data_IF_335261220435
#
_entry.id   IF_335261220435
#
_cell.length_a   1.000
_cell.length_b   1.000
_cell.length_c   1.000
_cell.angle_alpha   90.00
_cell.angle_beta   90.00
_cell.angle_gamma   90.00
#
_symmetry.space_group_name_H-M   'P 1'
#
loop_
_entity.id
_entity.type
_entity.pdbx_description
1 polymer ?
#
# COMPACT_ATOMS: atom_id res chain seq x y z
N UNK A 1 49.84 19.82 -15.22
CA UNK A 1 51.06 19.57 -14.67
C UNK A 1 50.87 18.17 -13.82
N UNK A 2 51.74 17.00 -13.95
CA UNK A 2 51.59 16.05 -13.33
C UNK A 2 50.70 15.28 -12.81
N UNK A 3 50.49 13.95 -13.41
CA UNK A 3 50.70 12.58 -14.02
C UNK A 3 50.52 11.37 -12.74
N UNK A 4 49.50 10.48 -13.35
CA UNK A 4 50.00 9.21 -13.40
C UNK A 4 50.34 8.56 -12.06
N UNK A 5 49.75 7.75 -11.38
CA UNK A 5 50.31 6.39 -10.92
C UNK A 5 49.48 4.64 -11.05
N UNK A 6 49.10 4.31 -12.22
CA UNK A 6 48.93 3.05 -11.94
C UNK A 6 49.34 2.24 -11.26
N UNK A 7 48.63 0.68 -10.95
CA UNK A 7 49.25 -0.26 -10.34
C UNK A 7 48.47 -1.27 -10.64
N UNK A 8 48.47 -2.42 -11.17
CA UNK A 8 48.19 -3.55 -11.87
C UNK A 8 48.57 -4.39 -10.95
N UNK A 9 48.11 -5.74 -10.07
CA UNK A 9 48.66 -6.96 -9.89
C UNK A 9 47.42 -7.86 -10.18
N UNK A 10 48.26 -9.07 -10.85
CA UNK A 10 47.92 -9.81 -11.27
C UNK A 10 47.83 -11.14 -10.37
N UNK A 11 46.48 -12.11 -10.30
CA UNK A 11 46.32 -13.56 -10.72
C UNK A 11 47.19 -14.07 -10.15
N UNK A 12 47.07 -15.16 -9.04
CA UNK A 12 47.65 -16.55 -8.81
C UNK A 12 46.41 -17.72 -8.51
N UNK A 13 46.04 -18.70 -9.55
CA UNK A 13 45.31 -19.53 -9.59
C UNK A 13 46.26 -20.95 -8.67
N UNK A 14 45.77 -21.62 -7.91
CA UNK A 14 46.56 -22.73 -7.45
C UNK A 14 45.25 -23.70 -7.45
N UNK A 15 45.40 -24.92 -8.66
CA UNK A 15 44.67 -26.23 -8.23
C UNK A 15 46.13 -26.91 -7.80
N UNK A 16 45.05 -27.82 -6.88
CA UNK A 16 45.99 -29.20 -6.37
C UNK A 16 44.72 -30.27 -6.69
N UNK A 17 44.97 -30.81 -7.52
CA UNK A 17 44.06 -32.44 -7.89
C UNK A 17 45.39 -33.52 -6.77
N UNK A 18 44.23 -34.16 -5.89
CA UNK A 18 44.93 -35.45 -5.42
C UNK A 18 43.86 -36.97 -5.64
N UNK A 19 44.95 -37.24 -6.81
CA UNK A 19 43.84 -38.61 -6.72
C UNK A 19 44.59 -39.65 -6.01
N UNK A 20 43.87 -40.55 -5.23
CA UNK A 20 44.01 -41.79 -4.49
C UNK A 20 42.98 -43.33 -4.62
N UNK A 21 43.14 -43.86 -5.02
CA UNK A 21 42.54 -45.15 -5.55
C UNK A 21 43.26 -46.23 -4.66
N UNK A 22 41.94 -46.89 -3.96
CA UNK A 22 42.36 -48.57 -3.62
C UNK A 22 41.31 -49.30 -2.52
N UNK A 23 41.03 -50.28 -2.70
CA UNK A 23 40.76 -51.42 -1.80
C UNK A 23 39.34 -51.37 -1.23
N UNK A 24 38.83 -52.49 -1.46
CA UNK A 24 37.69 -53.41 -1.68
C UNK A 24 37.38 -53.77 -0.46
N UNK A 25 35.70 -54.64 -0.22
CA UNK A 25 35.23 -55.63 0.38
C UNK A 25 34.78 -55.82 1.37
N UNK A 26 33.78 -55.43 2.26
CA UNK A 26 32.87 -56.98 2.44
C UNK A 26 31.30 -56.24 2.87
N UNK A 27 30.78 -57.25 2.58
CA UNK A 27 29.24 -56.97 2.87
C UNK A 27 28.60 -56.62 4.55
N UNK A 28 27.54 -56.03 4.65
CA UNK A 28 26.05 -56.84 4.97
C UNK A 28 25.16 -56.06 5.51
N UNK A 29 24.26 -56.48 4.76
CA UNK A 29 22.39 -55.60 5.21
C UNK A 29 22.02 -55.37 6.10
N UNK A 30 21.84 -53.94 6.60
CA UNK A 30 20.32 -54.10 7.29
C UNK A 30 19.79 -52.47 6.29
N UNK A 31 18.35 -52.67 6.48
CA UNK A 31 17.26 -51.69 5.80
C UNK A 31 17.48 -50.72 5.98
N UNK A 32 17.90 -49.35 5.12
CA UNK A 32 17.40 -48.29 5.17
C UNK A 32 16.29 -48.03 5.01
N UNK A 33 15.26 -47.70 5.64
CA UNK A 33 14.15 -46.94 5.42
C UNK A 33 14.43 -45.73 4.52
N UNK A 34 14.30 -45.47 3.36
CA UNK A 34 14.85 -43.95 2.88
C UNK A 34 13.11 -43.39 3.35
N UNK A 35 13.71 -42.55 4.46
CA UNK A 35 12.43 -41.55 4.20
C UNK A 35 12.33 -40.45 3.70
N UNK A 36 11.36 -40.77 2.24
CA UNK A 36 11.20 -39.89 1.35
C UNK A 36 11.32 -38.40 2.09
N UNK A 37 12.34 -37.85 2.01
CA UNK A 37 12.06 -35.92 1.96
C UNK A 37 11.01 -35.36 1.18
N UNK A 38 10.02 -35.09 2.04
CA UNK A 38 9.05 -34.62 1.14
C UNK A 38 9.49 -33.33 0.78
N UNK A 39 9.42 -33.02 -0.81
CA UNK A 39 10.03 -31.84 -1.34
C UNK A 39 9.90 -30.47 -0.79
N UNK A 40 10.61 -29.88 -0.11
CA UNK A 40 9.99 -28.19 1.06
C UNK A 40 9.79 -27.50 -0.38
N UNK A 41 8.78 -27.20 -0.03
CA UNK A 41 7.36 -26.30 -1.21
C UNK A 41 8.41 -25.05 -1.22
N UNK A 42 8.74 -24.49 -2.09
CA UNK A 42 9.32 -23.61 -2.42
C UNK A 42 8.71 -22.22 -1.94
N UNK A 43 9.23 -21.69 -0.82
CA UNK A 43 8.32 -20.46 -0.15
C UNK A 43 8.42 -19.23 -0.93
N UNK A 44 7.32 -18.88 -1.45
CA UNK A 44 7.12 -17.21 -1.97
C UNK A 44 7.21 -16.48 -1.07
N UNK A 45 7.85 -15.44 -1.03
CA UNK A 45 8.04 -13.79 -0.36
C UNK A 45 7.86 -13.06 -0.96
N UNK A 46 6.42 -12.61 -0.79
CA UNK A 46 5.50 -11.17 -1.84
C UNK A 46 5.82 -10.05 -0.72
N UNK A 47 6.36 -9.00 -1.16
CA UNK A 47 6.05 -7.99 -0.59
C UNK A 47 4.81 -6.97 -0.67
N UNK A 48 4.28 -5.55 1.00
CA UNK A 48 3.72 -5.26 0.40
C UNK A 48 3.78 -3.61 0.83
N UNK A 49 3.31 -2.87 0.47
CA UNK A 49 3.99 -0.91 0.62
C UNK A 49 2.58 -0.73 1.46
N UNK A 50 3.10 0.31 2.43
CA UNK A 50 1.63 0.83 3.07
C UNK A 50 2.66 2.13 3.17
N UNK A 51 2.02 3.43 3.09
CA UNK A 51 2.37 4.83 3.82
C UNK A 51 2.36 5.08 5.19
N UNK A 52 1.43 4.41 5.82
CA UNK A 52 0.91 4.74 6.99
C UNK A 52 1.90 4.26 8.04
N UNK A 53 2.49 4.32 9.39
CA UNK A 53 3.12 3.82 10.03
C UNK A 53 2.34 2.26 10.80
N UNK A 54 3.16 1.86 11.26
CA UNK A 54 3.00 0.16 11.60
C UNK A 54 1.56 0.17 12.49
N UNK A 55 1.73 1.39 13.74
CA UNK A 55 0.68 1.89 14.26
C UNK A 55 -0.96 1.58 14.05
N UNK A 56 -0.99 2.42 12.71
CA UNK A 56 -2.07 3.16 12.59
C UNK A 56 -3.12 1.55 11.65
N UNK A 57 -4.25 1.52 12.14
CA UNK A 57 -5.78 0.60 12.42
C UNK A 57 -5.43 0.11 10.54
N UNK A 58 -5.26 0.57 9.44
CA UNK A 58 -5.27 0.43 8.20
C UNK A 58 -3.93 -0.54 7.99
N UNK A 59 -2.50 0.02 9.24
CA UNK A 59 -1.64 -1.07 8.62
C UNK A 59 -1.48 -2.58 9.57
N UNK A 60 -2.55 -2.54 10.62
CA UNK A 60 -2.92 -3.46 11.49
C UNK A 60 -3.74 -4.74 10.23
N UNK A 61 -4.40 -3.83 9.38
CA UNK A 61 -5.35 -4.89 8.39
C UNK A 61 -4.13 -5.25 7.70
N UNK A 62 -3.35 -4.43 7.27
CA UNK A 62 -2.26 -5.07 5.86
C UNK A 62 -1.72 -6.37 6.86
N UNK A 63 -1.29 -6.03 7.57
CA UNK A 63 -0.37 -7.15 8.56
C UNK A 63 -1.15 -8.33 8.84
N UNK A 64 -2.71 -8.51 9.47
CA UNK A 64 -3.23 -9.06 9.72
C UNK A 64 -3.64 -9.79 8.33
N UNK A 65 -4.11 -9.45 7.24
CA UNK A 65 -3.89 -9.75 6.04
C UNK A 65 -2.78 -10.71 5.47
N UNK A 66 -1.39 -10.56 5.89
CA UNK A 66 -0.31 -11.27 5.93
C UNK A 66 -0.23 -12.03 5.93
N UNK A 67 -0.36 -12.33 8.05
CA UNK A 67 -0.57 -13.32 8.81
C UNK A 67 -1.63 -14.06 8.30
N UNK A 68 -2.81 -13.92 7.91
CA UNK A 68 -3.62 -14.99 7.58
C UNK A 68 -3.66 -15.83 5.97
N UNK A 69 -2.67 -15.38 4.94
CA UNK A 69 -2.40 -15.59 4.07
C UNK A 69 -1.01 -16.60 4.15
N UNK A 70 0.10 -15.94 5.03
CA UNK A 70 1.27 -17.10 5.82
C UNK A 70 0.06 -18.22 6.46
N UNK A 71 -0.91 -18.60 6.87
CA UNK A 71 -1.52 -19.02 7.96
C UNK A 71 -2.17 -20.09 6.95
N UNK A 72 -3.40 -19.86 6.16
CA UNK A 72 -3.87 -20.64 5.38
C UNK A 72 -2.73 -21.27 4.15
N UNK A 73 -1.98 -20.62 4.23
CA UNK A 73 -0.81 -21.61 2.57
C UNK A 73 0.17 -22.08 3.55
N UNK A 74 0.03 -22.56 4.70
CA UNK A 74 0.75 -23.62 5.72
C UNK A 74 2.22 -22.71 5.71
N UNK A 75 2.60 -21.67 5.36
CA UNK A 75 3.94 -20.52 5.11
C UNK A 75 4.04 -20.78 4.18
N UNK A 76 3.76 -21.61 2.60
CA UNK A 76 4.27 -21.20 1.32
C UNK A 76 4.02 -20.00 0.88
N UNK A 77 3.67 -19.36 1.30
CA UNK A 77 3.84 -17.98 0.87
C UNK A 77 3.45 -16.78 2.38
N UNK A 78 4.61 -16.24 2.23
CA UNK A 78 4.85 -14.91 3.26
C UNK A 78 4.43 -13.49 2.38
N UNK A 79 4.11 -12.87 3.42
CA UNK A 79 3.73 -11.23 3.08
C UNK A 79 4.77 -10.33 3.86
N UNK A 80 5.72 -9.76 3.21
CA UNK A 80 6.46 -8.75 4.30
C UNK A 80 5.81 -7.49 4.14
N UNK A 81 5.26 -6.97 5.39
CA UNK A 81 4.76 -5.72 5.17
C UNK A 81 5.94 -4.66 5.42
N UNK A 82 5.68 -4.05 4.66
CA UNK A 82 7.06 -2.42 4.53
C UNK A 82 5.95 -0.77 5.29
N UNK A 83 5.92 -0.41 5.85
CA UNK A 83 4.88 0.48 6.68
C UNK A 83 5.66 2.39 6.41
N UNK A 84 5.13 3.38 7.21
CA UNK A 84 5.66 4.75 7.13
C UNK A 84 6.09 4.77 5.47
N UNK A 85 5.77 4.29 4.20
CA UNK A 85 6.09 4.62 2.96
C UNK A 85 7.73 4.01 2.74
N UNK A 86 8.36 3.35 3.33
CA UNK A 86 9.96 2.65 3.55
C UNK A 86 10.06 2.11 2.11
N UNK A 87 8.92 1.82 0.89
CA UNK A 87 9.23 1.66 -0.27
C UNK A 87 8.86 2.75 -0.98
N UNK A 88 8.33 3.72 -0.76
CA UNK A 88 8.36 4.91 -1.43
C UNK A 88 6.49 5.58 -1.01
N UNK A 89 6.33 6.53 -1.83
CA UNK A 89 4.73 7.30 -1.99
C UNK A 89 4.30 6.29 -2.51
N UNK A 90 2.93 6.42 -2.00
CA UNK A 90 1.33 5.84 -3.07
C UNK A 90 1.51 5.80 -4.86
N UNK A 91 1.50 6.84 -4.95
CA UNK A 91 1.99 6.72 -6.57
C UNK A 91 3.13 5.74 -7.35
N UNK A 92 4.44 6.05 -6.54
CA UNK A 92 5.26 5.30 -7.02
C UNK A 92 5.52 3.35 -6.32
N UNK A 93 4.40 3.41 -5.46
CA UNK A 93 4.35 2.12 -5.23
C UNK A 93 3.43 1.39 -6.08
N UNK A 94 2.43 2.25 -6.71
CA UNK A 94 1.50 1.53 -7.50
C UNK A 94 2.45 0.96 -9.03
N UNK A 95 3.12 1.88 -9.28
CA UNK A 95 3.92 2.03 -10.28
C UNK A 95 4.80 1.06 -10.53
N UNK A 96 5.48 0.41 -9.13
CA UNK A 96 6.16 -0.52 -8.84
C UNK A 96 5.31 -1.97 -9.21
N UNK A 97 3.74 -2.43 -8.63
CA UNK A 97 3.14 -3.14 -8.50
C UNK A 97 2.76 -3.11 -10.21
N UNK A 98 2.51 -2.21 -10.94
CA UNK A 98 2.17 -2.02 -12.27
C UNK A 98 3.62 -3.00 -13.24
N UNK A 99 4.47 -2.59 -12.97
CA UNK A 99 5.82 -3.43 -13.57
C UNK A 99 6.11 -4.68 -12.68
N UNK A 100 5.78 -5.36 -11.90
CA UNK A 100 6.29 -6.34 -11.03
C UNK A 100 7.26 -6.41 -10.03
N UNK A 101 7.74 -5.10 -9.87
CA UNK A 101 8.78 -4.47 -8.92
C UNK A 101 8.57 -4.68 -7.51
N UNK A 102 6.95 -4.95 -6.60
CA UNK A 102 6.58 -4.78 -5.96
C UNK A 102 5.57 -5.56 -6.04
N UNK A 103 5.13 -6.72 -5.14
CA UNK A 103 3.16 -7.36 -5.21
C UNK A 103 2.37 -6.48 -4.71
N UNK A 104 2.31 -6.24 -3.54
CA UNK A 104 1.28 -5.80 -3.02
C UNK A 104 1.45 -4.22 -2.62
N UNK A 105 0.56 -3.13 -2.62
CA UNK A 105 0.30 -1.95 -2.21
C UNK A 105 -0.94 -1.63 -1.44
N UNK A 106 -0.93 -0.82 -0.02
CA UNK A 106 -2.09 -0.81 0.28
C UNK A 106 -1.75 1.21 -0.18
N UNK A 107 -3.22 1.42 -0.81
CA UNK A 107 -2.86 3.00 -1.36
C UNK A 107 -4.50 3.84 -1.03
N UNK A 108 -4.46 4.93 -1.25
CA UNK A 108 -5.98 5.74 -2.02
C UNK A 108 -6.51 5.54 -2.48
N UNK A 109 -7.79 5.42 -2.77
CA UNK A 109 -8.19 6.29 -4.09
C UNK A 109 -8.10 7.16 -4.89
N UNK A 110 -7.63 8.22 -4.14
CA UNK A 110 -6.63 9.37 -4.66
C UNK A 110 -5.81 9.68 -5.93
N UNK A 111 -4.33 8.94 -4.94
CA UNK A 111 -3.33 8.37 -5.28
C UNK A 111 -3.68 7.43 -6.76
N UNK A 112 -4.62 6.13 -6.69
CA UNK A 112 -5.15 5.29 -7.83
C UNK A 112 -5.62 6.13 -8.75
N UNK A 113 -6.67 6.80 -8.81
CA UNK A 113 -7.34 7.33 -10.02
C UNK A 113 -7.24 7.35 -10.89
N UNK A 114 -5.09 8.30 -11.13
CA UNK A 114 -4.53 8.33 -12.35
C UNK A 114 -4.57 6.81 -13.12
N UNK A 115 -4.64 5.41 -12.14
CA UNK A 115 -4.44 4.13 -13.04
C UNK A 115 -6.09 4.13 -13.67
N UNK A 116 -6.87 4.12 -13.01
CA UNK A 116 -8.22 3.84 -13.39
C UNK A 116 -9.42 4.89 -12.90
N UNK A 117 -9.46 5.51 -13.77
CA UNK A 117 -9.80 7.15 -13.87
C UNK A 117 -11.58 6.77 -13.46
N UNK A 118 -11.93 5.59 -13.43
CA UNK A 118 -13.95 5.54 -12.88
C UNK A 118 -13.24 5.34 -11.60
N UNK A 119 -12.30 5.09 -10.86
CA UNK A 119 -12.00 5.44 -9.36
C UNK A 119 -12.71 6.75 -8.48
N UNK A 120 -12.11 8.05 -9.76
CA UNK A 120 -12.73 9.28 -9.13
C UNK A 120 -14.42 9.19 -8.53
N UNK A 121 -15.04 8.32 -9.55
CA UNK A 121 -16.18 8.25 -8.85
C UNK A 121 -16.88 7.67 -7.36
N UNK A 122 -16.26 7.35 -6.67
CA UNK A 122 -16.39 6.28 -5.28
C UNK A 122 -15.65 7.31 -4.64
N UNK A 123 -15.42 8.33 -4.83
CA UNK A 123 -14.78 9.79 -4.09
C UNK A 123 -15.51 10.75 -3.93
N UNK A 124 -16.30 11.18 -4.83
CA UNK A 124 -17.13 12.54 -5.29
C UNK A 124 -17.48 13.08 -4.10
N UNK A 125 -17.41 14.66 -3.22
CA UNK A 125 -17.99 14.68 -2.41
C UNK A 125 -19.57 14.70 -1.95
N UNK A 126 -19.82 14.19 -0.80
CA UNK A 126 -21.16 13.88 -0.23
C UNK A 126 -21.56 12.88 -0.87
N UNK A 127 -21.36 11.93 -1.67
CA UNK A 127 -22.35 10.61 -2.12
C UNK A 127 -22.54 9.91 -1.37
N UNK A 128 -21.95 9.35 -0.16
CA UNK A 128 -22.73 8.53 0.31
C UNK A 128 -22.97 9.06 2.16
N UNK A 129 -24.23 8.80 2.18
CA UNK A 129 -24.80 8.60 3.97
C UNK A 129 -24.75 7.71 4.52
N UNK A 130 -23.57 7.55 4.53
CA UNK A 130 -22.92 6.44 5.55
C UNK A 130 -22.44 5.85 5.28
N UNK A 131 -21.18 5.02 6.15
CA UNK A 131 -20.45 4.02 6.26
C UNK A 131 -21.13 3.07 5.65
N UNK A 132 -22.26 2.37 6.19
CA UNK A 132 -23.04 1.12 5.39
C UNK A 132 -23.03 1.67 4.04
N UNK A 133 -23.53 2.47 3.59
CA UNK A 133 -23.70 2.78 2.52
C UNK A 133 -22.86 2.89 1.66
N UNK A 134 -21.49 3.58 1.66
CA UNK A 134 -20.43 3.45 1.07
C UNK A 134 -19.85 1.82 1.18
N UNK A 135 -20.10 0.80 1.76
CA UNK A 135 -19.57 -0.49 1.78
C UNK A 135 -20.37 -1.57 1.10
N UNK A 136 -21.77 -0.79 1.01
CA UNK A 136 -22.92 -1.70 -0.13
C UNK A 136 -22.11 -1.63 -1.63
N UNK A 137 -22.18 0.20 -1.69
CA UNK A 137 -21.19 0.21 -3.52
C UNK A 137 -19.87 -0.60 -3.24
N UNK A 138 -19.20 -0.07 -2.47
CA UNK A 138 -17.78 -1.01 -2.66
C UNK A 138 -17.94 -2.28 -3.13
N UNK A 139 -18.52 -3.16 -1.89
CA UNK A 139 -18.84 -4.92 -2.38
C UNK A 139 -19.21 -5.27 -3.19
N UNK A 140 -20.37 -4.33 -3.73
CA UNK A 140 -21.25 -4.63 -4.72
C UNK A 140 -20.70 -4.71 -6.27
N UNK A 141 -21.75 -4.65 -7.24
CA UNK A 141 -21.35 -4.59 -8.61
C UNK A 141 -20.35 -3.05 -9.04
N UNK A 142 -20.68 -2.08 -8.70
CA UNK A 142 -20.33 -0.91 -8.89
C UNK A 142 -18.22 -0.57 -8.41
N UNK A 143 -18.32 -1.36 -7.38
CA UNK A 143 -16.98 -1.48 -6.53
C UNK A 143 -16.40 -2.37 -7.60
N UNK A 144 -16.53 -3.57 -7.63
CA UNK A 144 -16.35 -4.34 -8.69
C UNK A 144 -15.91 -3.90 -10.11
N UNK A 145 -16.69 -2.87 -10.58
CA UNK A 145 -16.50 -2.82 -11.80
C UNK A 145 -15.09 -1.97 -11.79
N UNK A 146 -15.20 -0.89 -10.86
CA UNK A 146 -14.25 -0.14 -10.42
C UNK A 146 -12.30 -0.73 -10.53
N UNK A 147 -12.62 -1.99 -9.53
CA UNK A 147 -11.80 -3.08 -9.83
C UNK A 147 -11.28 -3.17 -10.92
N UNK A 148 -11.89 -3.70 -11.96
CA UNK A 148 -11.97 -4.01 -13.20
C UNK A 148 -11.13 -3.20 -13.84
N UNK A 149 -11.04 -2.32 -14.26
CA UNK A 149 -10.63 -0.62 -14.45
C UNK A 149 -9.13 -1.19 -14.62
N UNK A 150 -8.36 -1.65 -13.36
CA UNK A 150 -7.05 -1.79 -13.16
C UNK A 150 -6.04 -2.65 -13.86
N UNK A 151 -6.97 -3.72 -14.64
CA UNK A 151 -6.78 -4.59 -15.04
C UNK A 151 -5.48 -4.20 -16.27
N UNK A 152 -6.14 -2.69 -17.06
CA UNK A 152 -5.38 -2.37 -18.32
C UNK A 152 -4.35 -1.29 -17.74
N UNK A 153 -3.79 -1.49 -16.75
CA UNK A 153 -2.65 -0.86 -15.83
C UNK A 153 -1.91 -1.94 -15.10
N UNK A 154 -1.68 -3.56 -15.46
CA UNK A 154 -1.45 -4.20 -14.94
C UNK A 154 -1.46 -4.23 -13.56
N UNK A 155 -2.87 -4.02 -12.80
CA UNK A 155 -3.03 -4.16 -11.62
C UNK A 155 -4.12 -4.94 -11.00
N UNK A 156 -4.36 -5.85 -10.05
CA UNK A 156 -5.49 -6.48 -9.40
C UNK A 156 -6.18 -5.65 -8.29
N UNK A 157 -7.21 -5.23 -8.22
CA UNK A 157 -8.04 -4.92 -6.78
C UNK A 157 -8.04 -6.26 -5.66
N UNK A 158 -7.54 -5.98 -4.73
CA UNK A 158 -7.82 -6.77 -3.91
C UNK A 158 -9.24 -7.02 -2.79
N UNK A 159 -8.88 -5.68 -2.01
CA UNK A 159 -10.18 -5.34 -1.42
C UNK A 159 -10.17 -3.73 -1.18
N UNK A 160 -11.34 -3.40 -0.50
CA UNK A 160 -11.41 -1.77 -0.02
C UNK A 160 -11.26 -1.92 1.41
N UNK A 161 -10.74 -0.97 1.87
CA UNK A 161 -10.42 -0.94 3.00
C UNK A 161 -11.17 0.74 3.45
N UNK A 162 -11.57 0.50 4.84
CA UNK A 162 -12.40 1.91 5.32
C UNK A 162 -11.46 2.97 5.56
N UNK A 163 -12.03 4.50 5.21
CA UNK A 163 -11.03 5.47 4.76
C UNK A 163 -11.02 6.31 5.88
N UNK A 164 -12.22 6.30 6.79
CA UNK A 164 -12.73 7.54 8.00
C UNK A 164 -13.29 8.39 6.89
N UNK A 165 -14.02 9.58 7.51
CA UNK A 165 -14.75 11.08 6.95
C UNK A 165 -13.77 12.03 6.77
N UNK A 166 -13.61 12.54 5.78
CA UNK A 166 -12.28 13.28 5.20
C UNK A 166 -12.97 14.56 5.62
N UNK A 167 -12.10 15.47 6.38
CA UNK A 167 -12.23 17.17 6.83
C UNK A 167 -11.24 17.73 6.94
N UNK A 168 -11.31 19.30 6.47
CA UNK A 168 -9.99 19.91 6.85
C UNK A 168 -9.56 20.41 7.72
N UNK A 169 -8.41 20.73 8.19
CA UNK A 169 -7.56 21.01 8.90
C UNK A 169 -6.42 22.09 8.37
N UNK A 170 -6.10 23.02 9.16
CA UNK A 170 -5.20 24.34 8.67
C UNK A 170 -4.65 25.05 10.04
N UNK A 171 -3.70 25.75 9.67
CA UNK A 171 -2.67 26.53 10.94
C UNK A 171 -2.86 27.97 10.77
N UNK A 172 -4.30 28.27 10.16
CA UNK A 172 -4.63 30.18 9.92
C UNK A 172 -5.68 30.35 10.89
N UNK A 173 -6.37 29.41 10.50
CA UNK A 173 -8.69 30.21 11.45
C UNK A 173 -9.56 28.88 11.22
N UNK A 174 -10.33 28.92 11.98
CA UNK A 174 -11.33 28.18 12.06
C UNK A 174 -12.24 28.65 10.47
N UNK A 175 -12.65 27.46 9.85
CA UNK A 175 -13.94 27.17 8.76
C UNK A 175 -15.27 27.02 9.37
N UNK A 176 -15.48 28.04 8.99
CA UNK A 176 -17.34 28.03 9.33
C UNK A 176 -18.17 27.75 7.86
N UNK A 177 -17.69 28.45 6.98
CA UNK A 177 -18.03 28.16 5.59
C UNK A 177 -16.87 27.69 4.53
N UNK A 178 -17.88 27.29 3.30
CA UNK A 178 -17.02 26.93 2.16
C UNK A 178 -16.31 28.12 1.82
N UNK A 179 -16.70 29.51 2.17
CA UNK A 179 -16.11 30.66 1.54
C UNK A 179 -14.71 31.17 2.57
N UNK A 180 -14.55 30.46 3.57
CA UNK A 180 -13.28 30.75 4.72
C UNK A 180 -12.20 30.13 3.92
N UNK A 181 -12.23 28.92 2.99
CA UNK A 181 -11.14 27.97 2.25
C UNK A 181 -10.45 29.11 1.27
N UNK A 182 -11.14 30.24 1.05
CA UNK A 182 -10.85 31.18 -0.14
C UNK A 182 -9.67 32.04 -0.48
N UNK A 183 -8.75 31.48 -1.17
CA UNK A 183 -7.44 31.76 -0.90
C UNK A 183 -6.21 30.88 0.00
N UNK A 184 -6.57 30.00 0.52
CA UNK A 184 -6.01 29.26 1.32
C UNK A 184 -4.97 28.29 0.46
N UNK A 185 -4.07 28.13 0.63
CA UNK A 185 -3.22 26.38 0.10
C UNK A 185 -3.50 25.68 0.74
N UNK A 186 -3.95 24.32 -0.12
CA UNK A 186 -4.53 23.29 0.83
C UNK A 186 -3.86 21.94 -0.27
N UNK A 187 -3.01 21.39 0.83
CA UNK A 187 -3.03 20.07 0.75
C UNK A 187 -3.59 18.78 0.10
N UNK A 188 -3.73 18.47 -0.86
CA UNK A 188 -4.43 17.14 -1.24
C UNK A 188 -3.83 16.51 -1.64
N UNK A 189 -4.35 15.38 -2.01
CA UNK A 189 -3.87 14.10 -2.65
C UNK A 189 -3.90 14.32 -4.07
N UNK A 190 -2.23 13.55 -4.63
CA UNK A 190 -2.38 14.03 -5.86
C UNK A 190 -3.37 13.29 -7.04
N UNK A 191 -4.57 14.00 -6.89
CA UNK A 191 -5.73 13.67 -7.57
C UNK A 191 -6.24 15.16 -8.22
N UNK A 192 -6.49 14.79 -9.60
CA UNK A 192 -7.54 15.81 -10.82
C UNK A 192 -8.64 16.00 -9.90
N UNK A 193 -9.47 15.40 -9.17
CA UNK A 193 -10.59 16.03 -8.59
C UNK A 193 -10.49 16.38 -7.33
N UNK A 194 -9.73 16.13 -6.50
CA UNK A 194 -9.27 16.60 -5.13
C UNK A 194 -8.85 18.57 -5.53
N UNK A 195 -8.02 18.42 -6.73
CA UNK A 195 -7.37 19.51 -7.11
C UNK A 195 -8.25 20.51 -7.83
N UNK A 196 -9.54 20.05 -8.40
CA UNK A 196 -10.54 20.68 -9.20
C UNK A 196 -11.64 20.85 -7.71
N UNK A 197 -11.60 20.36 -6.69
CA UNK A 197 -12.18 20.60 -5.81
C UNK A 197 -12.10 21.44 -4.87
N UNK A 198 -10.85 22.04 -4.74
CA UNK A 198 -10.03 23.01 -4.30
C UNK A 198 -10.28 24.54 -4.85
N UNK A 199 -10.59 24.18 -6.19
CA UNK A 199 -10.40 25.43 -7.27
C UNK A 199 -12.00 26.00 -6.88
N UNK A 200 -12.82 24.52 -7.17
CA UNK A 200 -14.72 24.78 -6.25
C UNK A 200 -14.67 25.65 -5.37
N UNK A 201 -14.00 25.70 -4.39
CA UNK A 201 -14.18 26.15 -2.84
C UNK A 201 -13.47 27.24 -2.88
N UNK A 202 -12.37 27.78 -3.98
CA UNK A 202 -11.86 29.34 -4.07
C UNK A 202 -10.54 29.08 -3.38
N UNK A 203 -10.15 27.37 -2.66
CA UNK A 203 -8.73 27.44 -2.51
C UNK A 203 -7.54 27.41 -3.96
N UNK A 204 -6.42 26.81 -2.97
CA UNK A 204 -5.22 26.53 -3.83
C UNK A 204 -5.16 25.36 -3.69
N UNK A 205 -4.88 24.27 -4.87
CA UNK A 205 -5.12 22.69 -4.61
C UNK A 205 -3.65 22.73 -4.56
N UNK A 206 -3.01 21.80 -3.70
CA UNK A 206 -1.73 21.57 -4.02
C UNK A 206 -1.63 20.24 -3.98
N UNK A 207 -1.63 19.29 -5.00
CA UNK A 207 -1.35 17.84 -4.70
C UNK A 207 0.38 17.50 -4.47
N UNK A 208 0.16 16.81 -3.22
CA UNK A 208 1.60 16.77 -2.60
C UNK A 208 1.60 14.59 -1.84
N UNK A 209 2.85 14.32 -1.87
CA UNK A 209 2.25 13.07 -1.31
C UNK A 209 1.98 12.73 0.58
N UNK A 210 1.10 12.16 0.50
CA UNK A 210 1.07 11.74 1.89
C UNK A 210 1.71 12.09 3.26
N UNK A 211 3.14 11.68 3.16
CA UNK A 211 3.95 12.13 4.37
C UNK A 211 4.75 13.34 4.20
N UNK A 212 4.73 14.04 3.00
CA UNK A 212 4.97 15.12 3.13
C UNK A 212 4.53 16.48 3.44
N UNK A 213 2.56 16.08 3.73
CA UNK A 213 1.83 16.93 4.48
C UNK A 213 2.24 17.77 5.73
N UNK A 214 3.03 17.31 6.89
CA UNK A 214 3.36 17.86 7.59
C UNK A 214 4.34 18.75 7.28
N UNK A 215 5.80 17.97 6.73
CA UNK A 215 6.47 19.55 6.65
C UNK A 215 5.74 20.60 6.07
N UNK A 216 5.24 19.85 4.32
CA UNK A 216 4.87 21.46 4.01
C UNK A 216 3.73 22.54 4.55
N UNK A 217 2.89 21.75 5.77
CA UNK A 217 3.08 23.00 6.61
C UNK A 217 3.22 23.40 7.17
N UNK A 218 4.00 22.69 8.00
CA UNK A 218 5.54 23.52 9.25
C UNK A 218 6.23 24.88 8.41
N UNK A 219 6.87 24.22 7.19
CA UNK A 219 7.01 25.43 6.35
C UNK A 219 6.50 26.10 5.36
N UNK A 220 5.08 26.55 5.40
CA UNK A 220 4.39 27.48 5.01
C UNK A 220 4.19 26.90 3.51
N UNK A 221 4.51 26.08 2.88
CA UNK A 221 4.54 25.40 1.49
C UNK A 221 2.44 25.41 1.53
N UNK A 222 2.17 24.89 2.08
CA UNK A 222 0.61 25.07 2.25
C UNK A 222 -0.21 25.61 3.89
N UNK A 223 -0.86 26.12 3.61
CA UNK A 223 -1.65 26.27 5.01
C UNK A 223 -2.61 25.76 5.85
N UNK A 224 -2.72 24.42 4.80
CA UNK A 224 -3.59 23.18 5.50
C UNK A 224 -3.75 21.62 5.04
N UNK A 225 -4.63 21.21 4.96
CA UNK A 225 -4.85 20.22 4.14
C UNK A 225 -6.06 19.65 4.57
N UNK A 226 -6.25 18.11 4.32
CA UNK A 226 -8.08 17.67 4.56
C UNK A 226 -7.56 15.98 4.56
N UNK A 227 -8.25 14.98 5.51
CA UNK A 227 -7.78 14.16 5.37
C UNK A 227 -8.70 13.64 6.86
N UNK A 228 -9.40 12.26 7.23
CA UNK A 228 -9.74 11.83 8.22
C UNK A 228 -8.91 11.40 9.74
N UNK A 229 -9.71 12.01 10.43
CA UNK A 229 -9.22 11.92 12.03
C UNK A 229 -7.66 11.12 12.75
N UNK A 230 -8.13 9.64 12.12
CA UNK A 230 -7.10 9.01 12.47
C UNK A 230 -5.51 9.70 12.20
N UNK A 231 -5.44 9.60 10.95
CA UNK A 231 -4.05 10.03 9.71
C UNK A 231 -3.91 11.62 10.67
N UNK A 232 -5.06 12.51 11.27
CA UNK A 232 -4.29 13.76 11.51
C UNK A 232 -3.86 13.44 13.06
N UNK A 233 -4.48 12.25 14.07
CA UNK A 233 -3.47 12.22 15.12
C UNK A 233 -2.43 11.69 15.10
N UNK A 234 -2.13 10.39 13.53
CA UNK A 234 -1.02 9.72 13.73
C UNK A 234 0.48 10.56 13.24
N UNK A 235 0.14 11.20 12.57
CA UNK A 235 0.82 12.64 11.79
C UNK A 235 1.06 13.76 12.65
N UNK A 236 0.18 13.71 13.57
CA UNK A 236 0.82 15.25 14.58
C UNK A 236 0.45 15.94 13.80
N UNK A 237 -0.34 15.98 12.86
CA UNK A 237 -0.87 17.08 12.10
C UNK A 237 -1.49 18.55 13.03
N UNK A 238 -1.73 18.32 14.08
CA UNK A 238 -2.69 18.96 15.22
C UNK A 238 -1.45 19.88 15.70
N UNK A 239 0.18 19.49 15.47
CA UNK A 239 0.68 20.51 15.84
C UNK A 239 1.69 21.76 15.14
N UNK A 240 0.98 21.55 13.92
CA UNK A 240 1.34 22.51 13.24
C UNK A 240 -0.12 23.19 12.28
N UNK A 241 -1.62 22.47 12.19
CA UNK A 241 -2.75 22.98 11.88
C UNK A 241 -3.48 22.61 12.46
N UNK A 242 -3.88 23.46 14.00
CA UNK A 242 -4.84 23.11 14.94
C UNK A 242 -6.20 23.28 14.52
N UNK A 243 -6.40 24.09 13.41
CA UNK A 243 -7.50 24.48 13.36
C UNK A 243 -8.31 22.87 12.54
N UNK A 244 -9.36 22.52 13.29
CA UNK A 244 -10.16 21.31 12.57
C UNK A 244 -11.36 21.83 12.05
N UNK A 245 -12.03 21.40 11.30
CA UNK A 245 -13.39 21.49 10.82
C UNK A 245 -14.12 20.04 10.54
N UNK A 246 -15.11 19.86 11.25
CA UNK A 246 -15.74 18.93 10.93
C UNK A 246 -17.01 19.04 9.68
N UNK A 247 -16.44 18.98 8.89
CA UNK A 247 -17.62 18.68 7.07
C UNK A 247 -17.43 17.87 6.76
N UNK A 248 -16.79 16.78 6.97
CA UNK A 248 -17.44 15.09 6.42
C UNK A 248 -17.42 15.00 4.80
N UNK A 249 -16.70 16.32 3.96
CA UNK A 249 -17.05 16.23 2.49
C UNK A 249 -16.46 15.08 1.97
N UNK A 250 -16.20 13.89 2.32
CA UNK A 250 -15.51 12.88 1.14
C UNK A 250 -15.22 11.60 2.06
N UNK A 251 -15.78 10.85 1.71
CA UNK A 251 -14.80 9.14 2.11
C UNK A 251 -14.15 9.52 0.92
N UNK A 252 -12.61 9.01 0.82
CA UNK A 252 -12.08 8.61 -0.46
C UNK A 252 -11.42 7.34 0.06
N UNK A 253 -11.96 5.92 -0.42
CA UNK A 253 -11.78 4.60 -0.13
C UNK A 253 -9.87 4.30 0.11
N UNK A 254 -9.61 3.37 0.59
CA UNK A 254 -8.70 2.83 0.60
C UNK A 254 -8.40 1.33 0.05
N UNK A 255 -7.62 1.22 -0.43
CA UNK A 255 -7.58 -0.14 -1.20
C UNK A 255 -6.25 -0.78 -1.03
N UNK A 256 -6.22 -2.17 -1.35
CA UNK A 256 -5.18 -2.98 -1.66
C UNK A 256 -5.25 -3.41 -3.07
N UNK A 257 -3.89 -2.89 -3.51
CA UNK A 257 -3.82 -3.16 -4.94
C UNK A 257 -2.96 -4.59 -5.05
N UNK A 258 -2.77 -5.49 -6.21
CA UNK A 258 -1.65 -6.03 -6.26
C UNK A 258 -0.96 -6.30 -7.78
N UNK A 259 0.27 -6.55 -7.97
CA UNK A 259 0.87 -6.91 -9.16
C UNK A 259 0.03 -7.96 -9.83
N UNK A 260 -0.17 -7.69 -11.05
CA UNK A 260 -1.01 -8.88 -11.73
C UNK A 260 -0.01 -9.68 -12.73
N UNK A 261 1.63 -9.59 -12.84
CA UNK A 261 2.41 -10.21 -12.75
C UNK A 261 2.77 -11.33 -11.76
N UNK A 262 2.54 -10.97 -10.22
CA UNK A 262 2.55 -11.46 -9.03
C UNK A 262 1.29 -12.39 -9.53
N UNK A 263 -0.25 -11.87 -9.31
CA UNK A 263 -0.85 -12.72 -9.43
C UNK A 263 -1.11 -13.84 -10.28
N UNK A 264 -0.70 -13.51 -11.77
CA UNK A 264 -0.37 -14.24 -12.43
C UNK A 264 0.51 -15.96 -12.23
N UNK A 265 1.21 -15.69 -11.90
CA UNK A 265 2.49 -16.76 -11.10
C UNK A 265 1.86 -17.69 -9.84
N UNK A 266 0.69 -17.09 -9.20
CA UNK A 266 0.19 -18.02 -8.23
C UNK A 266 -0.71 -19.11 -8.89
N UNK A 267 -1.24 -19.55 -8.14
CA UNK A 267 -2.00 -21.13 -8.16
C UNK A 267 -3.26 -20.63 -8.42
N UNK A 268 -4.27 -20.80 -8.72
CA UNK A 268 -6.02 -20.67 -8.51
C UNK A 268 -6.01 -20.57 -7.48
N UNK A 269 -5.91 -21.15 -6.85
CA UNK A 269 -5.79 -21.82 -5.27
C UNK A 269 -5.55 -20.89 -4.43
N UNK A 270 -3.98 -20.67 -4.50
CA UNK A 270 -3.41 -19.19 -3.69
C UNK A 270 -3.99 -18.00 -3.95
N UNK A 271 -4.35 -17.37 -5.40
CA UNK A 271 -5.17 -16.24 -5.83
C UNK A 271 -6.36 -16.16 -4.90
N UNK A 272 -7.59 -17.13 -4.65
CA UNK A 272 -8.82 -17.36 -3.97
C UNK A 272 -8.06 -17.52 -2.50
N UNK A 273 -7.40 -17.72 -1.95
CA UNK A 273 -7.56 -17.19 -0.31
C UNK A 273 -6.25 -16.13 -0.19
N UNK A 274 -5.51 -15.54 -1.09
CA UNK A 274 -5.22 -13.98 -1.30
C UNK A 274 -6.35 -13.08 -0.83
N UNK A 275 -7.50 -13.47 -2.15
CA UNK A 275 -8.87 -12.46 -1.62
C UNK A 275 -9.51 -13.19 -0.32
N UNK A 276 -9.74 -14.05 0.07
CA UNK A 276 -10.46 -14.85 1.64
C UNK A 276 -9.94 -14.01 2.07
N UNK A 277 -8.48 -14.39 2.43
CA UNK A 277 -7.75 -13.41 3.61
C UNK A 277 -8.27 -11.97 3.88
N UNK A 278 -7.76 -11.03 2.48
CA UNK A 278 -7.70 -10.05 2.46
C UNK A 278 -9.26 -9.30 3.00
N UNK A 279 -10.94 -10.13 2.16
CA UNK A 279 -11.84 -10.18 2.39
C UNK A 279 -12.03 -10.07 4.18
N UNK A 280 -11.26 -11.04 5.21
CA UNK A 280 -11.48 -11.38 6.35
C UNK A 280 -10.56 -10.17 6.81
N UNK A 281 -9.65 -9.79 6.53
CA UNK A 281 -8.80 -8.78 7.03
C UNK A 281 -9.10 -7.07 7.12
N UNK A 282 -10.28 -6.97 5.94
CA UNK A 282 -11.19 -5.87 5.43
C UNK A 282 -12.47 -5.86 6.60
N UNK A 283 -12.92 -7.06 6.87
CA UNK A 283 -14.47 -6.80 7.71
C UNK A 283 -13.79 -6.37 9.03
N UNK A 284 -12.55 -7.52 9.63
CA UNK A 284 -12.22 -7.34 10.84
C UNK A 284 -11.47 -5.39 10.96
N UNK A 285 -10.95 -5.00 9.99
CA UNK A 285 -10.94 -3.50 9.95
C UNK A 285 -12.15 -2.74 10.01
N UNK A 286 -12.89 -3.10 9.69
CA UNK A 286 -14.48 -2.15 9.16
C UNK A 286 -14.66 -1.93 10.91
N UNK A 287 -14.40 -2.97 11.62
CA UNK A 287 -15.38 -3.04 12.76
C UNK A 287 -14.28 -2.42 14.21
N UNK A 288 -13.02 -2.64 13.69
CA UNK A 288 -12.36 -1.66 14.25
C UNK A 288 -11.78 -0.04 14.41
N UNK A 289 -12.24 -0.41 13.10
CA UNK A 289 -12.61 1.15 12.89
C UNK A 289 -13.59 2.13 13.32
N UNK A 290 -14.57 1.36 14.22
CA UNK A 290 -16.03 1.85 14.66
C UNK A 290 -15.27 1.75 16.34
N UNK A 291 -14.54 0.99 16.70
CA UNK A 291 -13.87 1.18 18.74
C UNK A 291 -12.99 2.43 18.65
#
# INVERSE_FOLDING_TARGET
MKKFVTSLLAMVMLLSLCTGCGGQKDSSSTGDTASASTPSAETVVLRLANSHNAEHITSQACQMFADLVNEKTDGRITIECHFAGELGDERSTIEQCQFGGLDFTRVSSGASAEFAPLMNALQMPYEYTSVDHLFEVLDGEIGQEVFETFKDNNLVGITYLHPGSRNFFNSKKEIHTPADLAGMKIRVSESDLMLTLMDCLGAAGVGLPFNDTYSSIQTNVVDGAENNMTSYIEMSFWEVAPYWTYDGHSYMPDMILASKQTMDKLSAEDQQIIFDCAKEAEVWHREAWEE
#
